data_IF_419820901978
#
_entry.id   IF_419820901978
#
_cell.length_a   1.000
_cell.length_b   1.000
_cell.length_c   1.000
_cell.angle_alpha   90.00
_cell.angle_beta   90.00
_cell.angle_gamma   90.00
#
_symmetry.space_group_name_H-M   'P 1'
#
loop_
_entity.id
_entity.type
_entity.pdbx_description
1 polymer ?
#
# COMPACT_ATOMS: atom_id res chain seq x y z
N UNK A 1 -27.64 1.96 -24.00
CA UNK A 1 -27.75 2.61 -23.04
C UNK A 1 -26.71 2.17 -21.73
N UNK A 2 -25.51 2.49 -21.97
CA UNK A 2 -24.40 2.39 -20.76
C UNK A 2 -25.02 3.06 -19.14
N UNK A 3 -24.66 2.22 -18.18
CA UNK A 3 -25.32 2.95 -16.61
C UNK A 3 -24.34 4.03 -16.68
N UNK A 4 -25.73 5.43 -16.07
CA UNK A 4 -24.50 6.53 -16.07
C UNK A 4 -23.76 5.99 -14.56
N UNK A 5 -22.58 6.27 -14.65
CA UNK A 5 -21.96 6.42 -13.38
C UNK A 5 -22.29 6.74 -12.17
N UNK A 6 -22.91 7.92 -11.85
CA UNK A 6 -24.18 7.89 -10.63
C UNK A 6 -24.75 6.39 -10.56
N UNK A 7 -24.74 5.18 -10.71
CA UNK A 7 -25.69 3.76 -10.12
C UNK A 7 -24.44 2.72 -9.87
N UNK A 8 -23.15 3.28 -10.17
CA UNK A 8 -21.92 2.64 -9.90
C UNK A 8 -21.25 2.53 -8.67
N UNK A 9 -21.25 3.57 -7.84
CA UNK A 9 -21.17 4.02 -6.87
C UNK A 9 -21.68 4.73 -6.04
N UNK A 10 -22.57 4.21 -5.18
CA UNK A 10 -23.12 5.24 -3.62
C UNK A 10 -22.19 5.83 -2.89
N UNK A 11 -22.45 7.37 -3.03
CA UNK A 11 -21.55 7.88 -2.35
C UNK A 11 -21.60 7.40 -0.65
N UNK A 12 -22.10 6.86 0.14
CA UNK A 12 -21.94 6.15 1.26
C UNK A 12 -20.51 5.52 1.41
N UNK A 13 -20.12 4.84 0.05
CA UNK A 13 -19.38 3.94 -0.15
C UNK A 13 -18.30 4.26 -0.33
N UNK A 14 -17.88 5.63 -0.93
CA UNK A 14 -16.83 6.50 -1.23
C UNK A 14 -16.94 6.99 0.03
N UNK A 15 -17.00 7.40 1.25
CA UNK A 15 -16.94 7.94 2.14
C UNK A 15 -16.35 6.66 3.21
N UNK A 16 -16.53 5.23 3.12
CA UNK A 16 -16.46 4.04 3.74
C UNK A 16 -14.44 4.35 3.44
N UNK A 17 -14.41 4.25 1.73
CA UNK A 17 -13.08 3.85 0.92
C UNK A 17 -11.86 5.19 1.76
N UNK A 18 -12.62 6.53 1.90
CA UNK A 18 -12.11 7.61 2.53
C UNK A 18 -11.54 7.46 3.90
N UNK A 19 -12.15 6.95 4.71
CA UNK A 19 -11.96 6.79 6.38
C UNK A 19 -10.88 5.19 6.56
N UNK A 20 -11.29 4.63 5.65
CA UNK A 20 -10.53 3.20 5.62
C UNK A 20 -9.34 3.57 5.25
N UNK A 21 -8.81 4.57 3.86
CA UNK A 21 -7.60 4.89 3.91
C UNK A 21 -6.89 5.64 4.53
N UNK A 22 -7.74 7.06 4.68
CA UNK A 22 -7.00 7.51 6.41
C UNK A 22 -6.69 6.36 7.73
N UNK A 23 -7.45 5.62 7.41
CA UNK A 23 -6.47 4.42 8.80
C UNK A 23 -5.52 3.86 7.96
N UNK A 24 -5.25 3.95 7.16
CA UNK A 24 -4.09 2.74 6.12
C UNK A 24 -2.68 3.81 6.45
N UNK A 25 -3.18 5.42 5.80
CA UNK A 25 -2.42 6.38 6.00
C UNK A 25 -1.75 6.58 7.19
N UNK A 26 -3.00 6.84 8.34
CA UNK A 26 -2.15 6.69 9.93
C UNK A 26 -1.31 5.65 10.07
N UNK A 27 -1.75 4.45 10.30
CA UNK A 27 -0.81 3.40 10.25
C UNK A 27 0.50 3.00 9.72
N UNK A 28 0.75 3.53 8.10
CA UNK A 28 1.77 3.51 7.50
C UNK A 28 3.43 5.08 7.60
N UNK A 29 2.10 5.77 8.19
CA UNK A 29 2.76 7.12 8.93
C UNK A 29 3.64 6.45 10.09
N UNK A 30 2.62 6.06 11.09
CA UNK A 30 3.45 5.75 12.11
C UNK A 30 4.29 4.63 12.42
N UNK A 31 3.99 3.60 11.30
CA UNK A 31 5.19 2.52 10.86
C UNK A 31 6.45 3.22 10.50
N UNK A 32 6.09 4.27 9.14
CA UNK A 32 7.35 5.41 8.63
C UNK A 32 8.39 5.91 10.14
N UNK A 33 7.51 6.36 11.06
CA UNK A 33 7.97 7.52 12.07
C UNK A 33 8.75 6.14 13.33
N UNK A 34 8.50 4.74 13.22
CA UNK A 34 9.12 4.06 14.18
C UNK A 34 10.22 3.45 13.16
N UNK A 35 10.38 3.25 12.48
CA UNK A 35 11.50 2.62 11.38
C UNK A 35 12.53 4.13 11.13
N UNK A 36 13.96 3.26 10.98
CA UNK A 36 14.55 4.20 10.05
C UNK A 36 15.43 3.81 8.90
N UNK A 37 16.27 4.24 8.39
CA UNK A 37 16.61 4.03 6.73
C UNK A 37 15.19 3.89 5.48
N UNK A 38 15.97 2.56 5.13
CA UNK A 38 15.33 2.34 3.76
C UNK A 38 13.59 1.51 4.22
N UNK A 39 13.38 0.75 5.27
CA UNK A 39 12.49 0.94 5.34
C UNK A 39 11.31 1.51 6.08
N UNK A 40 11.75 2.78 6.42
CA UNK A 40 11.31 4.08 6.32
C UNK A 40 10.72 4.93 4.91
N UNK A 41 11.75 4.55 4.20
CA UNK A 41 11.24 5.40 2.52
C UNK A 41 10.53 4.39 2.11
N UNK A 42 9.88 3.19 2.24
CA UNK A 42 9.21 2.13 1.68
C UNK A 42 7.73 2.95 2.50
N UNK A 43 7.41 2.74 3.51
CA UNK A 43 6.47 3.27 4.64
C UNK A 43 5.89 4.52 3.62
N UNK A 44 6.89 5.49 3.72
CA UNK A 44 6.65 7.10 3.39
C UNK A 44 5.75 6.49 2.06
N UNK A 45 6.62 5.79 1.49
CA UNK A 45 6.28 6.00 -0.43
C UNK A 45 4.44 5.41 0.04
N UNK A 46 4.04 4.23 0.77
CA UNK A 46 2.98 3.74 0.81
C UNK A 46 1.85 5.29 1.14
N UNK A 47 2.56 5.42 2.27
CA UNK A 47 1.73 6.69 2.71
C UNK A 47 1.29 7.94 2.32
N UNK A 48 2.21 7.83 1.29
CA UNK A 48 2.11 9.07 -0.11
C UNK A 48 0.98 8.72 -1.17
N UNK A 49 1.24 7.14 -1.29
CA UNK A 49 0.32 6.42 -2.31
C UNK A 49 -1.10 6.99 -1.08
N UNK A 50 -1.24 5.99 0.04
CA UNK A 50 -2.54 6.38 0.26
C UNK A 50 -3.44 7.99 0.57
N UNK A 51 -2.45 8.75 0.78
CA UNK A 51 -2.70 9.72 0.82
C UNK A 51 -3.55 10.65 -0.23
N UNK A 52 -3.28 10.11 -1.62
CA UNK A 52 -3.10 10.25 -3.39
C UNK A 52 -4.54 9.69 -3.29
N UNK A 53 -4.76 8.65 -3.01
CA UNK A 53 -6.31 7.81 -2.58
C UNK A 53 -7.32 8.29 -2.16
N UNK A 54 -6.70 8.98 -0.96
CA UNK A 54 -8.00 9.55 -0.40
C UNK A 54 -8.27 10.75 -0.85
N UNK A 55 -7.75 11.58 -1.97
CA UNK A 55 -7.34 12.84 -2.36
C UNK A 55 -9.14 12.10 -3.68
N UNK A 56 -8.13 11.27 -4.50
CA UNK A 56 -8.79 10.68 -5.23
C UNK A 56 -10.64 10.36 -5.00
N UNK A 57 -10.73 9.71 -3.95
CA UNK A 57 -12.21 8.96 -3.98
C UNK A 57 -12.71 10.19 -2.73
N UNK A 58 -12.24 11.32 -2.39
CA UNK A 58 -12.78 12.21 -1.58
C UNK A 58 -13.30 13.32 -2.59
N UNK A 59 -12.74 13.68 -3.86
CA UNK A 59 -12.88 14.84 -4.74
C UNK A 59 -14.12 14.72 -5.33
N UNK A 60 -14.37 13.64 -5.97
CA UNK A 60 -15.41 13.40 -6.87
C UNK A 60 -15.13 14.05 -8.33
N UNK A 61 -13.70 13.64 -9.06
CA UNK A 61 -13.33 13.43 -10.42
C UNK A 61 -14.09 13.78 -11.55
N UNK A 62 -15.61 13.77 -11.25
CA UNK A 62 -16.26 13.50 -12.46
C UNK A 62 -17.29 14.43 -12.16
N UNK A 63 -17.19 15.13 -10.87
CA UNK A 63 -18.58 16.27 -11.00
C UNK A 63 -17.23 17.77 -10.72
N UNK A 64 -16.35 18.09 -11.10
CA UNK A 64 -15.20 18.90 -10.96
C UNK A 64 -14.72 19.34 -12.29
N UNK A 65 -14.91 20.18 -13.19
CA UNK A 65 -14.51 20.21 -14.40
C UNK A 65 -13.29 20.90 -14.08
N UNK A 66 -12.02 20.50 -14.68
CA UNK A 66 -10.67 21.00 -14.20
C UNK A 66 -10.01 20.22 -12.99
N UNK A 67 -10.87 19.47 -12.33
CA UNK A 67 -9.67 19.22 -11.31
C UNK A 67 -8.82 18.16 -11.82
N UNK A 68 -9.39 17.37 -13.31
CA UNK A 68 -8.09 16.31 -13.97
C UNK A 68 -6.79 16.82 -13.96
N UNK A 69 -6.73 18.75 -14.26
CA UNK A 69 -5.10 19.39 -14.10
C UNK A 69 -4.53 19.30 -13.41
N UNK A 70 -5.13 20.23 -12.16
CA UNK A 70 -4.90 20.44 -10.63
C UNK A 70 -4.02 19.17 -10.34
N UNK A 71 -5.02 17.85 -10.09
CA UNK A 71 -5.12 16.70 -9.95
C UNK A 71 -3.76 15.48 -10.25
N UNK A 72 -3.80 15.96 -11.51
CA UNK A 72 -2.62 15.44 -12.26
C UNK A 72 -1.16 15.88 -11.95
N UNK A 73 -1.02 17.28 -12.18
CA UNK A 73 -0.13 18.14 -11.92
C UNK A 73 0.40 17.29 -10.50
N UNK A 74 -0.62 17.90 -9.32
CA UNK A 74 0.18 17.38 -7.97
C UNK A 74 0.12 15.64 -7.97
N UNK A 75 -0.36 14.87 -8.67
CA UNK A 75 0.24 13.48 -8.62
C UNK A 75 1.25 13.35 -9.21
N UNK A 76 1.64 14.58 -10.47
CA UNK A 76 2.81 14.28 -11.19
C UNK A 76 4.06 14.82 -10.24
N UNK A 77 3.60 15.77 -9.69
CA UNK A 77 4.79 16.29 -8.33
C UNK A 77 5.07 15.33 -7.51
N UNK A 78 3.76 14.49 -7.02
CA UNK A 78 4.20 13.60 -5.74
C UNK A 78 4.78 12.31 -6.29
N UNK A 79 4.72 12.14 -7.22
CA UNK A 79 5.15 10.91 -8.25
C UNK A 79 6.57 11.38 -8.61
N UNK A 80 7.31 12.67 -9.07
CA UNK A 80 8.91 12.79 -8.76
C UNK A 80 9.44 12.96 -7.81
N UNK A 81 8.42 13.51 -6.21
CA UNK A 81 9.10 13.17 -5.22
C UNK A 81 9.28 11.78 -5.07
N UNK A 82 8.43 11.22 -5.37
CA UNK A 82 8.51 9.51 -4.48
C UNK A 82 9.60 8.81 -6.09
N UNK A 83 9.68 9.24 -7.00
CA UNK A 83 10.67 8.49 -7.89
C UNK A 83 12.02 9.15 -7.32
N UNK A 84 11.80 10.49 -6.67
CA UNK A 84 13.47 10.58 -6.18
C UNK A 84 13.64 9.96 -5.31
N UNK A 85 12.92 9.46 -4.11
CA UNK A 85 12.65 9.09 -2.38
C UNK A 85 13.30 7.43 -3.14
N UNK A 86 12.77 6.67 -4.71
CA UNK A 86 12.91 5.58 -4.75
C UNK A 86 14.52 5.49 -5.26
N UNK A 87 14.76 6.38 -6.15
CA UNK A 87 15.82 6.58 -6.38
C UNK A 87 16.85 6.65 -5.43
N UNK A 88 16.71 7.35 -4.43
CA UNK A 88 17.65 7.77 -3.47
C UNK A 88 17.41 6.44 -2.52
N UNK A 89 16.78 5.43 -2.47
CA UNK A 89 16.73 4.18 -1.73
C UNK A 89 17.72 3.03 -2.38
N UNK A 90 17.69 3.39 -3.69
CA UNK A 90 18.37 2.27 -4.61
C UNK A 90 19.92 2.21 -4.57
N UNK A 91 20.23 3.12 -3.41
CA UNK A 91 21.88 3.11 -3.67
C UNK A 91 22.62 1.88 -3.26
N UNK A 92 21.88 1.21 -2.76
CA UNK A 92 22.29 -0.19 -2.26
C UNK A 92 21.71 -0.87 -2.64
N UNK A 93 21.29 -1.13 -3.66
CA UNK A 93 20.55 -2.32 -4.46
C UNK A 93 19.15 -2.26 -4.77
N UNK A 94 18.85 -2.96 -5.70
CA UNK A 94 16.62 -3.22 -5.93
C UNK A 94 16.28 -4.24 -5.36
N UNK A 95 15.91 -4.17 -4.17
CA UNK A 95 14.98 -5.68 -3.65
C UNK A 95 13.86 -5.39 -3.95
N UNK A 96 13.24 -6.59 -4.29
CA UNK A 96 11.89 -7.02 -5.03
C UNK A 96 10.64 -6.15 -3.87
N UNK A 97 10.71 -5.98 -2.25
CA UNK A 97 9.69 -4.86 -2.42
C UNK A 97 9.67 -3.61 -2.62
N UNK A 98 11.05 -3.00 -3.61
CA UNK A 98 11.06 -1.76 -4.35
C UNK A 98 10.54 -1.80 -5.63
N UNK A 99 10.20 -3.13 -6.15
CA UNK A 99 10.20 -3.36 -7.28
C UNK A 99 8.72 -3.28 -7.65
N UNK A 100 7.85 -4.23 -6.50
CA UNK A 100 6.91 -4.22 -6.18
C UNK A 100 6.06 -2.50 -6.01
N UNK A 101 6.82 -1.89 -4.94
CA UNK A 101 6.32 -0.46 -4.84
C UNK A 101 6.20 0.40 -5.68
N UNK A 102 7.72 0.50 -6.85
CA UNK A 102 7.31 0.86 -7.58
C UNK A 102 6.00 0.49 -9.00
N UNK A 103 5.94 -1.04 -9.22
CA UNK A 103 4.50 -1.21 -9.71
C UNK A 103 3.39 -0.72 -9.12
N UNK A 104 3.42 -0.49 -7.93
CA UNK A 104 2.25 -0.05 -7.35
C UNK A 104 1.85 1.43 -7.59
N UNK A 105 2.59 2.44 -7.67
CA UNK A 105 2.69 3.56 -7.82
C UNK A 105 2.41 3.53 -9.22
N UNK A 106 2.86 3.10 -10.44
CA UNK A 106 3.01 2.84 -11.95
C UNK A 106 1.23 2.73 -12.08
N UNK A 107 0.37 1.97 -11.15
CA UNK A 107 -0.72 1.51 -11.26
C UNK A 107 -1.45 2.39 -10.93
N UNK A 108 -1.29 3.32 -9.63
CA UNK A 108 -1.63 4.13 -9.04
C UNK A 108 -1.79 5.44 -10.11
N UNK A 109 -0.95 5.53 -11.17
CA UNK A 109 -0.89 6.28 -11.86
C UNK A 109 -1.59 5.98 -13.27
N UNK A 110 -1.33 5.03 -13.79
CA UNK A 110 -2.25 4.75 -14.70
C UNK A 110 -4.03 4.61 -14.46
N UNK A 111 -4.09 4.76 -13.17
CA UNK A 111 -5.81 4.71 -12.50
C UNK A 111 -5.87 6.33 -12.60
N UNK A 112 -5.44 6.94 -13.11
CA UNK A 112 -5.57 8.54 -12.92
C UNK A 112 -5.77 8.86 -14.39
N UNK A 113 -5.71 8.29 -15.38
CA UNK A 113 -6.03 7.89 -16.71
C UNK A 113 -7.12 7.73 -17.14
N UNK A 114 -8.39 8.56 -18.41
CA UNK A 114 -9.60 8.41 -18.23
C UNK A 114 -10.18 7.15 -18.78
N UNK A 115 -11.25 6.37 -18.50
CA UNK A 115 -11.29 5.46 -18.53
C UNK A 115 -11.69 5.22 -20.34
N UNK A 116 -12.32 5.60 -20.67
CA UNK A 116 -12.23 5.59 -22.10
C UNK A 116 -11.12 5.85 -22.93
N UNK A 117 -10.04 5.72 -22.53
CA UNK A 117 -8.68 5.99 -22.98
C UNK A 117 -7.57 4.78 -22.63
N UNK A 118 -8.36 3.95 -21.67
CA UNK A 118 -7.28 2.88 -21.11
C UNK A 118 -7.37 1.94 -21.78
N UNK A 119 -6.08 1.21 -22.20
CA UNK A 119 -6.14 -0.29 -22.99
C UNK A 119 -6.53 -1.59 -21.96
N UNK A 120 -7.68 -1.99 -22.76
CA UNK A 120 -8.22 -2.92 -21.56
C UNK A 120 -7.51 -4.09 -21.03
N UNK A 121 -6.52 -4.27 -22.18
CA UNK A 121 -5.15 -5.76 -22.21
C UNK A 121 -4.40 -5.11 -20.62
N UNK A 122 -3.63 -3.75 -20.27
CA UNK A 122 -3.07 -3.05 -19.44
C UNK A 122 -3.99 -2.88 -18.27
N UNK A 123 -5.51 -2.56 -18.06
CA UNK A 123 -6.49 -2.82 -17.18
C UNK A 123 -6.41 -4.04 -16.86
N UNK A 124 -6.83 -5.51 -17.09
CA UNK A 124 -6.42 -6.60 -16.96
C UNK A 124 -5.55 -6.82 -15.96
N UNK A 125 -4.36 -6.54 -16.76
CA UNK A 125 -3.35 -7.20 -16.39
C UNK A 125 -2.72 -6.53 -14.78
N UNK A 126 -2.96 -5.15 -14.79
CA UNK A 126 -3.02 -4.30 -13.63
C UNK A 126 -3.92 -5.35 -12.28
N UNK A 127 -4.94 -5.23 -13.08
CA UNK A 127 -6.21 -5.92 -12.37
C UNK A 127 -5.62 -7.49 -11.45
N UNK A 128 -5.53 -8.01 -12.28
CA UNK A 128 -5.13 -9.45 -11.91
C UNK A 128 -3.38 -9.80 -11.37
N UNK A 129 -2.59 -8.04 -10.89
CA UNK A 129 -1.29 -8.15 -10.14
C UNK A 129 -2.03 -7.79 -9.01
N UNK A 130 -2.77 -6.89 -8.73
CA UNK A 130 -3.50 -6.16 -7.68
C UNK A 130 -4.28 -7.38 -6.66
N UNK A 131 -4.70 -8.16 -7.55
CA UNK A 131 -5.67 -9.25 -6.94
C UNK A 131 -4.40 -9.78 -6.17
N UNK A 132 -3.93 -10.48 -6.92
CA UNK A 132 -2.50 -11.24 -6.28
C UNK A 132 -1.52 -10.70 -5.32
N UNK A 133 -1.68 -9.17 -5.65
CA UNK A 133 -1.09 -8.50 -3.83
C UNK A 133 -1.72 -8.99 -2.99
N UNK A 134 -3.50 -8.36 -3.15
CA UNK A 134 -4.43 -8.48 -1.81
C UNK A 134 -3.85 -9.64 -1.25
N UNK A 135 -4.07 -11.13 -1.97
CA UNK A 135 -4.50 -12.50 -1.78
C UNK A 135 -3.06 -12.72 -0.91
N UNK A 136 -1.70 -12.51 -0.92
CA UNK A 136 -0.38 -12.70 -0.93
C UNK A 136 -0.84 -11.55 0.61
N UNK A 137 -0.86 -10.48 0.54
CA UNK A 137 -0.51 -9.32 2.23
C UNK A 137 -1.21 -9.84 2.63
N UNK A 138 -2.96 -10.66 2.73
CA UNK A 138 -3.85 -11.29 3.37
C UNK A 138 -3.23 -12.80 3.68
N UNK A 139 -2.38 -13.14 3.44
CA UNK A 139 -2.25 -14.58 3.99
C UNK A 139 -0.71 -14.28 4.68
N UNK A 140 -0.23 -13.69 4.22
CA UNK A 140 1.03 -12.34 5.24
C UNK A 140 0.16 -12.51 6.58
N UNK A 141 -0.36 -11.42 6.63
CA UNK A 141 -1.97 -11.12 7.81
C UNK A 141 -2.37 -12.26 8.70
N UNK A 142 -2.94 -12.80 7.92
CA UNK A 142 -3.67 -14.33 8.77
C UNK A 142 -1.96 -15.16 8.96
N UNK A 143 -1.12 -15.28 8.57
CA UNK A 143 0.38 -15.85 8.77
C UNK A 143 0.71 -15.41 10.77
N UNK A 144 0.45 -14.14 10.38
CA UNK A 144 1.49 -12.96 11.49
C UNK A 144 0.03 -13.55 12.63
N UNK A 145 -1.13 -13.46 12.52
CA UNK A 145 -2.36 -13.34 13.23
C UNK A 145 -2.22 -14.65 13.59
N UNK A 146 -2.13 -15.95 13.65
CA UNK A 146 -2.00 -17.29 13.63
C UNK A 146 -0.54 -17.63 14.15
N UNK A 147 0.41 -16.55 14.57
CA UNK A 147 1.89 -16.88 15.16
C UNK A 147 2.66 -18.02 14.63
N UNK A 148 2.29 -17.98 12.92
CA UNK A 148 3.05 -18.91 12.56
C UNK A 148 4.82 -18.88 13.20
N UNK A 149 5.55 -20.34 13.88
CA UNK A 149 6.21 -20.03 14.31
C UNK A 149 7.28 -19.45 13.96
N UNK A 150 7.47 -18.37 14.55
CA UNK A 150 9.14 -18.07 14.40
C UNK A 150 9.95 -18.81 14.19
N UNK A 151 10.73 -19.20 13.04
CA UNK A 151 11.68 -19.63 12.61
C UNK A 151 12.45 -19.70 13.83
N UNK A 152 12.96 -20.38 14.81
CA UNK A 152 13.53 -20.43 16.12
C UNK A 152 15.02 -19.87 15.47
N UNK A 153 15.37 -18.93 15.82
CA UNK A 153 16.33 -18.70 15.41
C UNK A 153 17.48 -19.70 16.25
N UNK A 154 18.29 -19.86 15.54
CA UNK A 154 19.07 -21.06 16.01
C UNK A 154 19.82 -20.63 16.59
N UNK A 155 19.38 -21.08 18.22
CA UNK A 155 20.50 -20.52 19.33
C UNK A 155 21.54 -21.22 19.37
N UNK A 156 22.62 -21.08 18.81
CA UNK A 156 23.87 -21.00 18.76
C UNK A 156 23.95 -21.55 20.36
N UNK A 157 24.23 -22.56 20.14
CA UNK A 157 24.47 -23.16 21.98
C UNK A 157 25.91 -22.46 21.95
N UNK A 158 25.88 -21.46 22.62
CA UNK A 158 27.34 -20.88 23.15
C UNK A 158 27.96 -22.38 23.92
N UNK A 159 29.43 -23.06 23.70
CA UNK A 159 29.80 -24.52 24.30
C UNK A 159 30.15 -24.06 26.14
N UNK A 160 29.78 -23.34 26.41
CA UNK A 160 30.17 -23.22 27.74
C UNK A 160 29.02 -23.71 28.39
N UNK A 161 28.06 -23.82 28.21
CA UNK A 161 26.85 -24.47 28.91
C UNK A 161 26.65 -24.06 29.91
N UNK A 162 26.05 -22.51 29.77
CA UNK A 162 24.75 -21.58 30.79
C UNK A 162 23.78 -22.07 30.23
N UNK A 163 23.15 -21.73 30.76
CA UNK A 163 21.55 -21.13 30.49
C UNK A 163 21.44 -19.57 30.60
N UNK A 164 21.44 -18.82 29.56
CA UNK A 164 20.88 -17.59 29.86
C UNK A 164 19.59 -17.52 29.72
N UNK A 165 18.90 -17.37 30.87
CA UNK A 165 17.58 -16.63 31.25
C UNK A 165 17.86 -15.40 31.64
N UNK A 166 17.45 -14.16 30.96
CA UNK A 166 16.72 -13.39 31.57
C UNK A 166 16.69 -11.96 30.15
N UNK A 167 15.18 -12.17 29.93
CA UNK A 167 15.00 -11.38 29.18
C UNK A 167 12.96 -11.39 28.45
N UNK A 168 12.58 -11.95 28.87
CA UNK A 168 10.92 -12.23 29.02
C UNK A 168 10.47 -11.12 28.40
N UNK A 169 11.30 -10.81 27.13
CA UNK A 169 9.83 -9.87 25.86
C UNK A 169 9.09 -10.37 25.91
N UNK A 170 7.84 -9.72 27.27
CA UNK A 170 6.56 -9.73 26.30
C UNK A 170 6.18 -9.97 24.95
N UNK A 171 5.25 -11.07 24.34
CA UNK A 171 5.33 -11.23 22.56
C UNK A 171 3.99 -10.22 22.48
N UNK A 172 4.32 -9.00 22.73
CA UNK A 172 3.39 -8.13 22.20
C UNK A 172 3.50 -7.28 20.30
N UNK A 173 4.33 -7.91 19.67
CA UNK A 173 4.78 -7.78 18.64
C UNK A 173 3.92 -8.65 17.91
N UNK A 174 3.47 -9.85 17.65
CA UNK A 174 2.55 -10.91 16.94
C UNK A 174 1.26 -9.47 16.03
N UNK A 175 0.92 -9.25 16.76
CA UNK A 175 -0.31 -7.77 16.34
C UNK A 175 0.06 -7.16 15.42
N UNK A 176 1.00 -6.30 15.58
CA UNK A 176 1.54 -4.96 15.40
C UNK A 176 2.05 -5.41 13.66
N UNK A 177 2.70 -6.85 13.73
CA UNK A 177 3.14 -7.35 12.93
C UNK A 177 2.38 -7.63 11.34
N UNK A 178 1.15 -7.75 11.81
CA UNK A 178 -0.45 -7.84 11.16
C UNK A 178 -0.28 -6.64 10.29
N UNK A 179 -0.59 -5.41 10.82
CA UNK A 179 -1.13 -4.62 10.37
C UNK A 179 -1.35 -4.16 9.19
N UNK A 180 0.52 -4.00 9.24
CA UNK A 180 0.91 -3.44 7.57
C UNK A 180 0.57 -3.68 6.85
N UNK A 181 0.67 -5.52 6.66
CA UNK A 181 0.23 -6.29 5.34
C UNK A 181 -1.40 -5.97 4.90
N UNK A 182 -1.94 -5.80 6.28
CA UNK A 182 -3.52 -5.58 5.78
C UNK A 182 -4.31 -3.73 5.58
N UNK A 183 -3.06 -3.38 6.15
CA UNK A 183 -2.85 -1.90 5.32
C UNK A 183 -2.85 -1.74 4.10
N UNK A 184 -1.84 -2.46 3.77
CA UNK A 184 -1.03 -2.36 2.22
C UNK A 184 -2.38 -3.53 1.32
N UNK A 185 -2.97 -4.53 2.18
CA UNK A 185 -4.27 -5.37 1.06
C UNK A 185 -5.06 -4.30 0.72
N UNK A 186 -5.41 -3.39 1.85
CA UNK A 186 -6.95 -2.52 1.53
C UNK A 186 -6.13 -1.41 0.78
N UNK A 187 -5.33 -0.81 0.76
CA UNK A 187 -4.94 -0.27 -0.38
C UNK A 187 -4.78 -0.81 -1.61
N UNK A 188 -4.72 -1.76 -1.85
CA UNK A 188 -4.58 -2.58 -2.71
C UNK A 188 -5.83 -3.41 -3.82
N UNK A 189 -6.57 -3.46 -2.72
CA UNK A 189 -7.65 -3.68 -2.71
C UNK A 189 -8.78 -2.45 -3.12
N UNK A 190 -8.50 -1.17 -2.66
CA UNK A 190 -8.73 0.36 -3.30
C UNK A 190 -8.54 0.70 -4.93
N UNK A 191 -7.13 0.62 -4.89
CA UNK A 191 -6.65 0.29 -6.39
C UNK A 191 -7.10 -0.67 -7.49
N UNK A 192 -7.39 -1.62 -6.98
CA UNK A 192 -8.44 -2.38 -7.70
C UNK A 192 -9.73 -2.24 -8.11
N UNK A 193 -10.31 -1.64 -7.09
CA UNK A 193 -12.26 -1.12 -7.13
C UNK A 193 -11.42 0.59 -8.28
N UNK A 194 -10.73 0.96 -7.61
CA UNK A 194 -10.74 2.20 -8.84
C UNK A 194 -10.50 1.94 -10.50
N UNK A 195 -9.34 0.93 -10.54
CA UNK A 195 -9.30 0.19 -12.09
C UNK A 195 -10.61 -0.14 -12.80
N UNK A 196 -11.47 -1.14 -11.55
CA UNK A 196 -12.82 -1.18 -12.51
C UNK A 196 -13.71 -0.69 -12.48
N UNK A 197 -13.56 1.04 -11.93
CA UNK A 197 -14.34 2.15 -12.19
C UNK A 197 -13.76 2.71 -13.40
#
# INVERSE_FOLDING_TARGET
MYPTADVLLPTWWRAVWVVLLLGVLVVLALAAARVTGRPRAWHAVYAGAAACMVVMYAANPMDTPGFNGAALTVFVIALIGLATVVVAGFRGGITAPWVIAVVDVVTLAYIQIPADVRPVIVCVLFACYLAVQVALRLTVAVRALRGAPQRASRTLVDPSGRPTSDGLAAPTTTRADAVVPIALAVLALGMLYMLSV
#
